data_IF_870026959486
#
_entry.id   IF_870026959486
#
_cell.length_a   1.000
_cell.length_b   1.000
_cell.length_c   1.000
_cell.angle_alpha   90.00
_cell.angle_beta   90.00
_cell.angle_gamma   90.00
#
_symmetry.space_group_name_H-M   'P 1'
#
loop_
_entity.id
_entity.type
_entity.pdbx_description
1 polymer ?
#
# COMPACT_ATOMS: atom_id res chain seq x y z
N UNK A 1 13.51 -41.62 -7.76
CA UNK A 1 13.56 -40.90 -9.14
C UNK A 1 13.68 -39.35 -9.07
N UNK A 2 14.69 -38.93 -9.51
CA UNK A 2 15.37 -37.60 -9.32
C UNK A 2 15.26 -36.58 -10.52
N UNK A 3 14.50 -35.46 -10.16
CA UNK A 3 14.15 -34.92 -11.54
C UNK A 3 15.61 -34.02 -11.76
N UNK A 4 15.73 -34.30 -12.90
CA UNK A 4 16.89 -33.62 -13.47
C UNK A 4 16.44 -32.33 -14.27
N UNK A 5 17.34 -31.29 -14.43
CA UNK A 5 17.41 -30.27 -14.46
C UNK A 5 17.50 -30.43 -16.32
N UNK A 6 16.60 -29.39 -17.01
CA UNK A 6 16.67 -29.60 -18.34
C UNK A 6 17.11 -28.28 -18.16
N UNK A 7 18.61 -28.31 -19.03
CA UNK A 7 18.94 -27.11 -19.84
C UNK A 7 18.78 -26.99 -21.56
N UNK A 8 18.10 -25.57 -20.71
CA UNK A 8 18.30 -24.84 -22.44
C UNK A 8 19.37 -24.30 -22.87
N UNK A 9 20.17 -24.98 -24.05
CA UNK A 9 21.40 -24.37 -24.30
C UNK A 9 21.37 -23.13 -24.77
N UNK A 10 22.73 -22.57 -24.69
CA UNK A 10 23.32 -21.96 -26.03
C UNK A 10 22.75 -20.71 -26.96
N UNK A 11 22.95 -19.70 -26.96
CA UNK A 11 23.71 -19.05 -28.45
C UNK A 11 24.83 -18.57 -27.68
N UNK A 12 25.86 -19.07 -28.11
CA UNK A 12 27.40 -18.51 -28.54
C UNK A 12 27.23 -17.40 -29.41
N UNK A 13 27.49 -16.04 -29.33
CA UNK A 13 28.06 -14.99 -29.84
C UNK A 13 29.80 -15.03 -29.60
N UNK A 14 30.23 -16.12 -30.73
CA UNK A 14 32.30 -15.50 -30.73
C UNK A 14 32.55 -14.74 -31.76
N UNK A 15 33.35 -14.02 -30.80
CA UNK A 15 34.58 -13.07 -31.74
C UNK A 15 35.33 -12.36 -30.48
N UNK A 16 36.47 -12.50 -29.51
CA UNK A 16 37.45 -12.41 -29.94
C UNK A 16 37.92 -11.60 -30.43
N UNK A 17 38.91 -10.49 -29.89
CA UNK A 17 40.01 -10.47 -28.88
C UNK A 17 40.30 -9.28 -28.36
N UNK A 18 40.50 -8.98 -26.93
CA UNK A 18 42.14 -8.84 -26.68
C UNK A 18 42.60 -8.72 -25.31
N UNK A 19 43.78 -8.97 -25.00
CA UNK A 19 44.07 -9.72 -24.07
C UNK A 19 44.45 -8.55 -22.32
N UNK A 20 43.75 -9.00 -21.23
CA UNK A 20 44.60 -8.96 -20.42
C UNK A 20 45.26 -7.34 -19.68
N UNK A 21 44.85 -6.14 -18.72
CA UNK A 21 46.03 -5.77 -17.95
C UNK A 21 45.54 -5.63 -16.44
N UNK A 22 45.63 -6.95 -16.02
CA UNK A 22 45.78 -6.44 -14.23
C UNK A 22 45.78 -5.78 -13.63
N UNK A 23 45.24 -4.66 -13.40
CA UNK A 23 45.23 -3.31 -11.86
C UNK A 23 44.83 -3.90 -10.72
N UNK A 24 45.79 -3.97 -9.65
CA UNK A 24 44.94 -4.21 -8.35
C UNK A 24 45.44 -2.73 -8.40
N UNK A 25 43.77 -1.87 -7.67
CA UNK A 25 43.80 -0.74 -7.47
C UNK A 25 42.92 0.02 -6.29
N UNK A 26 43.15 -0.21 -5.09
CA UNK A 26 42.33 0.54 -4.12
C UNK A 26 41.01 0.75 -3.77
N UNK A 27 40.75 0.07 -2.17
CA UNK A 27 39.88 0.56 -1.91
C UNK A 27 39.97 2.12 -1.52
N UNK A 28 38.68 2.78 -1.98
CA UNK A 28 38.41 4.09 -1.10
C UNK A 28 37.12 4.23 -0.77
N UNK A 29 36.90 4.38 0.62
CA UNK A 29 35.59 4.80 0.71
C UNK A 29 34.31 5.36 0.24
N UNK A 30 33.53 5.42 0.83
CA UNK A 30 32.15 5.75 0.61
C UNK A 30 31.72 7.28 0.60
N UNK A 31 30.70 7.92 -0.29
CA UNK A 31 29.35 8.13 0.15
C UNK A 31 28.44 7.94 -0.80
N UNK A 32 27.55 7.32 0.43
CA UNK A 32 26.33 8.55 0.40
C UNK A 32 25.47 9.04 -0.83
N UNK A 33 24.19 8.54 -1.22
CA UNK A 33 23.19 7.95 -0.21
C UNK A 33 22.57 7.31 -0.71
N UNK A 34 21.90 6.43 0.13
CA UNK A 34 20.39 5.57 -0.55
C UNK A 34 19.61 6.23 -0.24
N UNK A 35 19.22 6.46 -1.78
CA UNK A 35 17.66 6.98 -2.13
C UNK A 35 16.72 6.02 -1.33
N UNK A 36 16.76 5.90 0.36
CA UNK A 36 15.27 5.60 0.64
C UNK A 36 13.82 6.69 0.08
N UNK A 37 13.92 6.12 -1.01
CA UNK A 37 12.06 6.59 -1.52
C UNK A 37 11.25 6.80 -0.16
N UNK A 38 11.25 7.12 0.38
CA UNK A 38 10.11 7.35 1.32
C UNK A 38 8.55 6.76 0.34
N UNK A 39 8.58 5.48 0.59
CA UNK A 39 7.65 4.14 0.39
C UNK A 39 7.20 4.21 1.94
N UNK A 40 6.96 5.71 3.10
CA UNK A 40 6.38 5.51 4.19
C UNK A 40 5.09 6.48 4.39
N UNK A 41 4.32 5.98 3.39
CA UNK A 41 2.82 6.51 3.02
C UNK A 41 1.64 5.24 4.03
N UNK A 42 2.38 4.23 3.86
CA UNK A 42 1.15 2.95 4.11
C UNK A 42 1.14 2.87 6.01
N UNK A 43 2.58 2.87 6.55
CA UNK A 43 3.40 2.46 7.65
C UNK A 43 1.80 3.30 8.67
N UNK A 44 1.93 4.55 8.57
CA UNK A 44 1.19 5.15 9.58
C UNK A 44 -0.56 5.13 9.39
N UNK A 45 -1.11 4.79 8.26
CA UNK A 45 -2.57 4.71 8.53
C UNK A 45 -2.54 2.72 8.58
N UNK A 46 -1.30 2.20 8.67
CA UNK A 46 -1.49 0.59 8.99
C UNK A 46 -2.00 0.35 10.90
N UNK A 47 -0.60 0.72 11.60
CA UNK A 47 -0.29 0.84 12.74
C UNK A 47 -1.65 1.85 13.27
N UNK A 48 -2.51 2.79 12.59
CA UNK A 48 -3.37 3.13 13.57
C UNK A 48 -4.55 2.62 13.49
N UNK A 49 -4.96 1.58 12.40
CA UNK A 49 -6.18 0.84 11.94
C UNK A 49 -6.73 -0.07 12.76
N UNK A 50 -5.86 -0.67 13.89
CA UNK A 50 -5.64 -1.60 14.26
C UNK A 50 -6.63 -1.28 15.63
N UNK A 51 -5.96 -0.53 16.28
CA UNK A 51 -5.91 -0.02 18.17
C UNK A 51 -7.17 1.11 17.95
N UNK A 52 -7.50 1.89 17.13
CA UNK A 52 -7.97 2.87 17.48
C UNK A 52 -9.78 2.76 18.18
N UNK A 53 -10.27 3.54 18.31
CA UNK A 53 -11.73 3.66 19.28
C UNK A 53 -12.66 3.70 18.03
N UNK A 54 -13.86 3.10 18.28
CA UNK A 54 -14.66 2.89 17.35
C UNK A 54 -15.01 4.49 16.35
N UNK A 55 -15.12 5.41 17.01
CA UNK A 55 -14.59 6.80 16.33
C UNK A 55 -13.76 7.03 15.13
N UNK A 56 -12.24 6.81 15.78
CA UNK A 56 -11.20 6.60 14.92
C UNK A 56 -11.41 5.71 13.55
N UNK A 57 -11.25 4.67 14.17
CA UNK A 57 -12.30 3.26 13.15
C UNK A 57 -12.82 3.68 11.91
N UNK A 58 -14.15 4.15 12.06
CA UNK A 58 -15.21 5.02 11.75
C UNK A 58 -14.65 6.07 10.45
N UNK A 59 -14.19 6.84 11.54
CA UNK A 59 -13.73 7.91 9.99
C UNK A 59 -12.85 7.76 9.61
N UNK A 60 -11.85 6.27 9.65
CA UNK A 60 -11.02 6.01 8.99
C UNK A 60 -11.31 5.16 7.65
N UNK A 61 -12.46 3.82 7.98
CA UNK A 61 -13.45 3.90 6.99
C UNK A 61 -14.37 4.37 6.31
N UNK A 62 -14.26 5.41 6.44
CA UNK A 62 -15.30 6.45 5.41
C UNK A 62 -14.18 6.87 4.40
N UNK A 63 -13.08 7.32 5.25
CA UNK A 63 -11.95 7.96 4.04
C UNK A 63 -11.65 7.04 3.17
N UNK A 64 -11.44 5.53 3.78
CA UNK A 64 -11.22 4.25 2.47
C UNK A 64 -12.43 4.12 1.71
N UNK A 65 -13.85 4.18 1.65
CA UNK A 65 -14.32 3.58 1.23
C UNK A 65 -15.03 4.71 0.24
N UNK A 66 -14.96 6.24 0.28
CA UNK A 66 -14.75 7.25 -0.42
C UNK A 66 -13.39 7.00 -1.35
N UNK A 67 -12.79 7.05 -1.18
CA UNK A 67 -11.02 6.90 -1.80
C UNK A 67 -11.49 5.92 -3.09
N UNK A 68 -11.99 4.56 -2.67
CA UNK A 68 -12.25 3.37 -3.39
C UNK A 68 -13.53 3.89 -4.73
N UNK A 69 -14.13 4.79 -4.57
CA UNK A 69 -15.16 5.28 -5.30
C UNK A 69 -15.22 6.34 -6.05
N UNK A 70 -13.35 7.08 -6.02
CA UNK A 70 -13.07 8.15 -6.83
C UNK A 70 -11.81 7.39 -7.70
N UNK A 71 -11.14 6.98 -7.18
CA UNK A 71 -9.92 6.44 -8.14
C UNK A 71 -9.41 4.43 -7.34
N UNK A 72 -8.63 4.13 -8.79
CA UNK A 72 -7.95 2.96 -8.11
C UNK A 72 -7.11 3.33 -6.70
N UNK A 73 -7.08 2.23 -5.66
CA UNK A 73 -6.13 2.58 -4.85
C UNK A 73 -5.47 1.68 -4.71
N UNK A 74 -3.90 1.29 -4.48
CA UNK A 74 -2.82 0.56 -4.70
C UNK A 74 -3.18 -0.25 -3.23
N UNK A 75 -2.50 -1.84 -3.59
CA UNK A 75 -2.55 -2.85 -2.98
C UNK A 75 -2.15 -2.83 -1.61
N UNK A 76 -1.14 -2.12 -0.91
CA UNK A 76 -0.80 -1.50 -0.07
C UNK A 76 -1.63 -0.87 0.79
N UNK A 77 -2.73 0.15 0.42
CA UNK A 77 -3.51 0.79 0.75
C UNK A 77 -4.78 0.04 1.00
N UNK A 78 -5.02 -0.96 -0.42
CA UNK A 78 -6.40 -1.86 -0.09
C UNK A 78 -5.94 -2.94 1.47
N UNK A 79 -4.96 -3.35 1.17
CA UNK A 79 -4.73 -4.33 2.19
C UNK A 79 -5.24 -3.52 3.91
N UNK A 80 -4.38 -2.22 4.18
CA UNK A 80 -4.95 -1.23 5.40
C UNK A 80 -6.21 -1.20 5.34
N UNK A 81 -7.21 -0.79 4.24
CA UNK A 81 -8.52 0.05 4.49
C UNK A 81 -9.19 -1.70 4.71
N UNK A 82 -8.75 -3.03 4.27
CA UNK A 82 -9.82 -4.57 4.56
C UNK A 82 -9.41 -4.44 6.18
N UNK A 83 -8.10 -4.31 6.63
CA UNK A 83 -8.04 -4.59 8.26
C UNK A 83 -8.86 -3.49 9.14
N UNK A 84 -9.01 -2.40 8.25
CA UNK A 84 -9.75 -1.22 9.05
C UNK A 84 -11.48 -1.89 9.23
N UNK A 85 -11.73 -2.25 7.74
CA UNK A 85 -12.85 -2.73 7.73
C UNK A 85 -13.19 -4.21 8.62
N UNK A 86 -12.52 -4.80 8.58
CA UNK A 86 -12.33 -5.90 9.15
C UNK A 86 -12.77 -5.65 11.27
N UNK A 87 -11.62 -4.60 11.56
CA UNK A 87 -11.79 -4.39 12.66
C UNK A 87 -13.05 -3.44 13.22
N UNK A 88 -13.29 -2.76 12.84
CA UNK A 88 -14.76 -1.64 12.82
C UNK A 88 -15.88 -2.81 12.67
N UNK A 89 -16.08 -3.65 12.17
CA UNK A 89 -17.31 -4.99 11.95
C UNK A 89 -17.24 -5.33 13.09
N UNK A 90 -16.34 -5.62 13.78
CA UNK A 90 -15.52 -6.32 14.78
C UNK A 90 -16.29 -5.93 15.97
N UNK A 91 -15.41 -4.67 16.17
CA UNK A 91 -15.51 -3.49 17.34
C UNK A 91 -16.81 -2.96 17.52
N UNK A 92 -17.63 -2.40 16.54
CA UNK A 92 -19.01 -1.51 16.41
C UNK A 92 -20.51 -2.64 16.30
N UNK A 93 -19.90 -3.12 15.47
CA UNK A 93 -21.04 -4.09 15.12
C UNK A 93 -21.14 -5.91 15.48
N UNK A 94 -19.98 -6.24 16.56
CA UNK A 94 -20.00 -7.77 16.71
C UNK A 94 -19.66 -8.45 16.34
N UNK A 95 -19.17 -8.64 15.15
CA UNK A 95 -18.49 -9.33 13.95
C UNK A 95 -19.84 -9.31 12.59
N UNK A 96 -20.80 -8.61 13.05
CA UNK A 96 -21.63 -8.61 11.94
C UNK A 96 -21.51 -7.94 10.60
N UNK A 97 -21.08 -8.32 9.71
CA UNK A 97 -21.17 -8.15 8.49
C UNK A 97 -23.13 -7.75 8.00
N UNK A 98 -24.16 -7.91 8.52
CA UNK A 98 -25.16 -7.95 7.96
C UNK A 98 -25.79 -6.71 8.76
N UNK A 99 -25.15 -6.12 10.19
CA UNK A 99 -25.54 -4.69 10.67
C UNK A 99 -24.69 -3.81 10.19
N UNK A 100 -23.64 -4.17 9.03
CA UNK A 100 -22.32 -3.00 9.25
C UNK A 100 -22.65 -2.77 7.76
N UNK A 101 -23.50 -3.66 6.90
CA UNK A 101 -24.20 -3.49 5.28
C UNK A 101 -24.66 -2.38 5.25
N UNK A 102 -26.20 -2.54 6.82
CA UNK A 102 -27.73 -2.12 6.62
C UNK A 102 -27.00 -0.66 6.98
N UNK A 103 -26.12 -0.90 7.97
CA UNK A 103 -25.38 0.99 8.65
C UNK A 103 -25.06 1.67 7.59
N UNK A 104 -24.19 1.02 6.46
CA UNK A 104 -23.19 1.56 5.55
C UNK A 104 -23.98 2.11 4.61
N UNK A 105 -25.06 1.48 3.79
CA UNK A 105 -26.37 1.81 3.05
C UNK A 105 -26.99 3.17 3.54
N UNK A 106 -27.87 3.27 4.68
CA UNK A 106 -28.08 4.50 5.33
C UNK A 106 -27.25 5.49 5.66
N UNK A 107 -25.96 5.24 6.02
CA UNK A 107 -24.92 6.67 6.17
C UNK A 107 -24.40 6.79 4.76
N UNK A 108 -23.65 5.77 4.01
CA UNK A 108 -22.41 6.46 2.57
C UNK A 108 -23.11 7.60 2.29
N UNK A 109 -24.18 7.82 1.72
CA UNK A 109 -24.16 9.31 0.65
C UNK A 109 -24.29 10.68 2.28
N UNK A 110 -24.35 10.92 3.03
CA UNK A 110 -24.33 11.92 3.83
C UNK A 110 -22.33 11.60 4.59
N UNK A 111 -22.51 10.73 4.70
CA UNK A 111 -20.53 10.71 4.84
C UNK A 111 -19.74 10.88 3.83
N UNK A 112 -20.04 10.11 2.22
CA UNK A 112 -19.55 10.84 1.31
C UNK A 112 -19.20 12.55 0.78
N UNK A 113 -20.50 12.65 0.85
CA UNK A 113 -20.48 14.46 0.91
C UNK A 113 -19.74 15.34 2.11
N UNK A 114 -19.82 14.66 3.26
CA UNK A 114 -18.89 15.96 3.70
C UNK A 114 -17.78 15.55 3.87
N UNK A 115 -17.18 14.42 3.46
CA UNK A 115 -15.84 14.22 2.52
C UNK A 115 -15.43 15.05 1.64
N UNK A 116 -16.73 14.88 0.60
CA UNK A 116 -16.32 15.81 -0.53
C UNK A 116 -16.15 17.05 -0.25
N UNK A 117 -16.56 17.79 0.28
CA UNK A 117 -17.02 19.12 1.24
C UNK A 117 -15.50 19.52 1.89
N UNK A 118 -14.85 18.72 2.33
CA UNK A 118 -13.73 18.59 3.46
C UNK A 118 -12.89 18.82 2.54
N UNK A 119 -12.87 17.69 1.20
CA UNK A 119 -11.53 17.58 0.46
C UNK A 119 -11.32 19.17 -0.48
N UNK A 120 -12.79 19.62 -0.64
CA UNK A 120 -12.82 20.88 -1.41
C UNK A 120 -11.78 21.91 -1.14
N UNK A 121 -10.65 22.19 -1.75
CA UNK A 121 -10.12 23.65 -2.20
C UNK A 121 -10.04 24.59 -1.39
N UNK A 122 -10.37 25.52 -0.45
CA UNK A 122 -11.22 27.12 -0.07
C UNK A 122 -10.49 28.01 -0.55
N UNK A 123 -10.88 28.50 -1.62
CA UNK A 123 -10.74 29.13 -2.67
C UNK A 123 -10.76 30.22 -1.94
N UNK A 124 -9.35 31.02 -1.57
CA UNK A 124 -9.02 31.99 -1.23
C UNK A 124 -10.06 33.45 -1.31
N UNK A 125 -10.48 33.96 -0.39
CA UNK A 125 -11.51 35.12 -0.24
C UNK A 125 -10.73 37.11 -0.06
#
# INVERSE_FOLDING_TARGET
>A
MTQDFVSVDRRLATSTHVAVLLTVGAVLGGLGFSSSAREQAPQALAVHATAGTHAELERAFWVCDHAATKQLIDMGTAAACSRLTEELKKKKFNGSFDAMLAWWRQNKAPEHQALDVAGRPTADR
#
